data_IF_659306983538
#
_entry.id   IF_659306983538
#
_cell.length_a   1.000
_cell.length_b   1.000
_cell.length_c   1.000
_cell.angle_alpha   90.00
_cell.angle_beta   90.00
_cell.angle_gamma   90.00
#
_symmetry.space_group_name_H-M   'P 1'
#
loop_
_entity.id
_entity.type
_entity.pdbx_description
1 polymer ?
#
# COMPACT_ATOMS: atom_id res chain seq x y z
N UNK A 1 -22.82 -3.35 -9.42
CA UNK A 1 -23.82 -3.79 -8.73
C UNK A 1 -23.60 -4.05 -7.16
N UNK A 2 -22.13 -4.59 -6.67
CA UNK A 2 -21.66 -4.71 -5.60
C UNK A 2 -21.33 -3.57 -4.37
N UNK A 3 -20.89 -2.79 -5.26
CA UNK A 3 -20.90 -1.63 -4.57
C UNK A 3 -22.49 -0.75 -3.70
N UNK A 4 -22.68 -0.84 -4.84
CA UNK A 4 -24.22 -0.48 -5.14
C UNK A 4 -24.99 -0.55 -3.51
N UNK A 5 -24.84 -2.09 -3.86
CA UNK A 5 -25.83 -2.52 -2.54
C UNK A 5 -24.61 -2.51 -1.04
N UNK A 6 -23.87 -2.39 -1.27
CA UNK A 6 -23.03 -1.75 -0.04
C UNK A 6 -23.69 -1.01 0.27
N UNK A 7 -23.60 0.79 -0.34
CA UNK A 7 -23.89 2.16 -0.12
C UNK A 7 -25.40 1.37 0.18
N UNK A 8 -26.50 1.06 -0.37
CA UNK A 8 -27.75 0.89 0.17
C UNK A 8 -27.94 0.14 1.52
N UNK A 9 -27.55 -0.47 1.97
CA UNK A 9 -26.78 -1.37 3.15
C UNK A 9 -26.03 -0.60 4.51
N UNK A 10 -25.40 0.55 3.87
CA UNK A 10 -24.62 1.59 4.78
C UNK A 10 -24.47 2.68 4.33
N UNK A 11 -25.18 3.22 4.35
CA UNK A 11 -25.04 5.03 3.58
C UNK A 11 -24.04 5.69 4.30
N UNK A 12 -23.50 6.53 3.22
CA UNK A 12 -22.04 7.14 3.49
C UNK A 12 -20.90 6.58 3.82
N UNK A 13 -20.91 5.02 3.89
CA UNK A 13 -19.46 4.22 4.79
C UNK A 13 -18.73 3.41 3.19
N UNK A 14 -19.00 3.52 1.78
CA UNK A 14 -18.35 3.10 1.20
C UNK A 14 -17.94 3.51 0.01
N UNK A 15 -16.72 3.75 0.24
CA UNK A 15 -15.78 4.68 -1.15
C UNK A 15 -14.81 3.61 -2.17
N UNK A 16 -14.91 4.02 -3.26
CA UNK A 16 -14.33 3.04 -3.91
C UNK A 16 -12.82 3.71 -5.01
N UNK A 17 -11.97 2.63 -4.46
CA UNK A 17 -10.47 3.29 -4.43
C UNK A 17 -10.27 2.07 -6.00
N UNK A 18 -9.22 2.59 -7.01
CA UNK A 18 -9.38 2.48 -8.23
C UNK A 18 -8.28 2.46 -8.70
N UNK A 19 -7.50 1.33 -9.08
CA UNK A 19 -6.65 0.69 -9.56
C UNK A 19 -5.57 0.03 -11.08
N UNK A 20 -4.93 0.71 -11.51
CA UNK A 20 -4.83 -0.42 -12.65
C UNK A 20 -3.62 -1.57 -12.81
N UNK A 21 -2.86 -1.80 -12.00
CA UNK A 21 -2.19 -2.54 -11.74
C UNK A 21 -3.46 -4.16 -10.83
N UNK A 22 -3.18 -5.03 -11.46
CA UNK A 22 -3.80 -6.02 -11.61
C UNK A 22 -3.96 -6.86 -9.97
N UNK A 23 -2.66 -6.11 -9.24
CA UNK A 23 -3.31 -6.97 -7.53
C UNK A 23 -2.85 -8.35 -7.57
N UNK A 24 -2.14 -8.97 -8.55
CA UNK A 24 -1.62 -10.19 -8.38
C UNK A 24 -0.19 -10.70 -9.51
N UNK A 25 0.17 -12.43 -9.50
CA UNK A 25 1.11 -12.55 -10.36
C UNK A 25 0.16 -12.22 -11.99
N UNK A 26 1.89 -12.13 -12.64
CA UNK A 26 1.28 -11.97 -14.14
C UNK A 26 0.57 -12.91 -15.17
N UNK A 27 0.84 -13.92 -14.25
CA UNK A 27 0.15 -15.18 -15.16
C UNK A 27 -1.42 -15.24 -14.70
N UNK A 28 -1.60 -14.85 -13.07
CA UNK A 28 -3.37 -14.93 -12.92
C UNK A 28 -3.85 -13.84 -13.56
N UNK A 29 -3.31 -12.27 -13.73
CA UNK A 29 -3.78 -11.82 -14.24
C UNK A 29 -3.94 -11.63 -15.75
N UNK A 30 -3.32 -12.50 -16.35
CA UNK A 30 -3.63 -12.71 -17.77
C UNK A 30 -4.90 -13.87 -18.20
N UNK A 31 -4.69 -14.54 -16.89
CA UNK A 31 -6.08 -15.54 -16.89
C UNK A 31 -7.40 -14.75 -16.53
N UNK A 32 -7.84 -14.36 -16.00
CA UNK A 32 -8.84 -13.05 -15.37
C UNK A 32 -9.47 -12.33 -16.80
N UNK A 33 -8.38 -11.24 -17.08
CA UNK A 33 -8.34 -10.60 -18.78
C UNK A 33 -8.92 -11.82 -19.29
N UNK A 34 -8.95 -12.88 -19.69
CA UNK A 34 -9.01 -13.63 -20.85
C UNK A 34 -8.88 -13.05 -22.72
N UNK A 35 -7.87 -12.41 -22.46
CA UNK A 35 -7.03 -12.55 -23.82
C UNK A 35 -7.96 -10.94 -24.25
N UNK A 36 -8.28 -9.77 -23.38
CA UNK A 36 -8.73 -8.54 -23.55
C UNK A 36 -7.33 -7.45 -23.50
N UNK A 37 -7.46 -7.01 -24.63
CA UNK A 37 -6.08 -6.25 -24.87
C UNK A 37 -6.32 -4.70 -23.84
N UNK A 38 -5.36 -4.28 -23.19
CA UNK A 38 -5.28 -3.23 -22.03
C UNK A 38 -6.27 -2.11 -22.47
N UNK A 39 -7.59 -1.94 -22.03
CA UNK A 39 -8.67 -1.13 -22.37
C UNK A 39 -7.91 0.19 -21.69
N UNK A 40 -8.46 1.68 -22.28
CA UNK A 40 -8.19 2.77 -22.20
C UNK A 40 -8.89 3.15 -20.10
N UNK A 41 -7.78 3.06 -19.39
CA UNK A 41 -8.16 2.84 -17.98
C UNK A 41 -9.29 3.94 -17.79
N UNK A 42 -9.09 5.49 -18.20
CA UNK A 42 -9.99 6.21 -18.18
C UNK A 42 -11.16 6.28 -18.76
N UNK A 43 -11.02 5.48 -19.59
CA UNK A 43 -12.25 5.41 -20.20
C UNK A 43 -13.68 3.82 -19.64
N UNK A 44 -12.60 3.49 -18.81
CA UNK A 44 -13.15 2.29 -17.97
C UNK A 44 -13.64 2.98 -16.67
N UNK A 45 -13.13 4.01 -15.90
CA UNK A 45 -13.36 4.44 -14.63
C UNK A 45 -14.69 5.37 -14.88
N UNK A 46 -14.74 5.95 -16.62
CA UNK A 46 -15.89 7.05 -16.96
C UNK A 46 -17.39 6.19 -17.29
N UNK A 47 -16.63 5.08 -17.92
CA UNK A 47 -17.78 3.53 -18.23
C UNK A 47 -18.60 3.22 -16.78
N UNK A 48 -17.47 2.94 -15.66
CA UNK A 48 -18.23 2.46 -14.49
C UNK A 48 -18.80 3.67 -13.90
N UNK A 49 -18.63 5.22 -13.75
CA UNK A 49 -19.11 6.28 -13.38
C UNK A 49 -20.70 6.26 -14.02
N UNK A 50 -20.52 6.04 -15.48
CA UNK A 50 -22.03 5.98 -15.82
C UNK A 50 -23.04 4.65 -15.03
N UNK A 51 -22.92 3.98 -15.09
CA UNK A 51 -23.58 2.82 -13.95
C UNK A 51 -24.20 3.68 -12.73
N UNK A 52 -23.20 4.00 -12.01
CA UNK A 52 -23.51 5.26 -10.88
C UNK A 52 -24.66 6.62 -11.40
N UNK A 53 -24.44 7.12 -12.24
CA UNK A 53 -25.27 8.03 -13.10
C UNK A 53 -26.22 7.72 -13.82
N UNK A 54 -26.85 6.49 -14.07
CA UNK A 54 -27.52 5.65 -14.65
C UNK A 54 -27.62 6.33 -16.33
N UNK A 55 -26.37 6.46 -16.89
CA UNK A 55 -26.37 7.17 -17.81
C UNK A 55 -25.40 6.41 -19.18
N UNK A 56 -25.41 5.16 -18.72
CA UNK A 56 -25.07 3.75 -19.71
C UNK A 56 -26.43 3.31 -20.18
N UNK A 57 -26.09 2.66 -21.67
CA UNK A 57 -27.54 1.72 -22.12
C UNK A 57 -27.89 0.63 -21.33
N UNK A 58 -27.24 0.37 -20.49
CA UNK A 58 -27.72 -0.41 -19.11
C UNK A 58 -27.57 -0.68 -17.82
N UNK A 59 -28.48 -0.29 -17.28
CA UNK A 59 -28.95 0.29 -15.57
C UNK A 59 -27.72 -1.14 -15.06
N UNK A 60 -27.22 -0.86 -13.72
CA UNK A 60 -26.93 -1.46 -12.45
C UNK A 60 -27.49 -1.30 -11.62
N UNK A 61 -28.64 -2.00 -10.94
CA UNK A 61 -29.51 -2.08 -9.81
C UNK A 61 -28.51 -2.74 -8.79
N UNK A 62 -28.34 -2.31 -7.69
CA UNK A 62 -29.19 -0.94 -6.85
C UNK A 62 -28.45 0.65 -7.10
N UNK A 63 -27.09 0.51 -8.07
CA UNK A 63 -26.05 1.38 -8.01
C UNK A 63 -26.56 2.59 -8.46
N UNK A 64 -28.12 2.86 -9.65
CA UNK A 64 -28.17 3.80 -10.21
C UNK A 64 -28.23 4.90 -9.42
N UNK A 65 -28.04 6.05 -9.33
CA UNK A 65 -28.01 7.46 -8.73
C UNK A 65 -27.62 7.48 -7.19
N UNK A 66 -26.73 6.33 -7.05
CA UNK A 66 -26.32 6.38 -5.60
C UNK A 66 -24.64 7.11 -5.92
N UNK A 67 -24.18 7.96 -5.07
CA UNK A 67 -23.18 8.82 -5.16
C UNK A 67 -22.02 8.13 -4.44
N UNK A 68 -21.19 7.46 -4.73
CA UNK A 68 -19.67 6.62 -4.27
C UNK A 68 -18.70 7.46 -4.45
N UNK A 69 -17.97 7.73 -3.61
CA UNK A 69 -16.36 8.33 -3.59
C UNK A 69 -15.64 7.56 -4.49
N UNK A 70 -14.85 8.32 -5.85
CA UNK A 70 -14.25 7.25 -6.69
C UNK A 70 -12.47 8.03 -5.80
N UNK A 71 -11.46 7.55 -5.93
CA UNK A 71 -10.14 6.91 -5.22
C UNK A 71 -9.23 6.79 -6.36
N UNK A 72 -8.47 7.48 -7.24
CA UNK A 72 -7.05 6.60 -7.76
C UNK A 72 -6.23 5.96 -6.99
N UNK A 73 -5.68 5.13 -6.93
CA UNK A 73 -4.87 3.94 -6.70
C UNK A 73 -4.10 4.14 -6.99
N UNK A 74 -2.50 4.41 -7.08
CA UNK A 74 -1.10 4.26 -7.40
C UNK A 74 0.35 4.42 -7.00
N UNK A 75 1.25 3.85 -7.28
CA UNK A 75 2.06 3.84 -6.95
C UNK A 75 3.41 4.67 -8.00
N UNK A 76 3.14 5.57 -8.67
CA UNK A 76 3.29 6.16 -10.07
C UNK A 76 3.25 7.44 -10.45
N UNK A 77 4.00 7.70 -10.91
CA UNK A 77 3.65 9.29 -11.86
C UNK A 77 2.36 9.58 -12.81
N UNK A 78 2.37 8.69 -13.49
CA UNK A 78 0.85 8.25 -14.53
C UNK A 78 -0.12 8.45 -13.67
N UNK A 79 -0.31 7.15 -12.79
CA UNK A 79 -1.60 7.34 -12.09
C UNK A 79 -1.58 9.19 -10.93
N UNK A 80 -0.26 9.76 -10.85
CA UNK A 80 -0.63 10.97 -10.38
C UNK A 80 -1.52 11.84 -11.46
N UNK A 81 -1.16 12.31 -12.34
CA UNK A 81 -1.57 12.61 -13.95
C UNK A 81 -2.93 12.70 -13.32
N UNK A 82 -2.84 11.52 -13.92
CA UNK A 82 -4.98 10.88 -14.23
C UNK A 82 -5.41 11.41 -13.12
N UNK A 83 -5.05 10.87 -11.56
CA UNK A 83 -5.88 11.62 -10.59
C UNK A 83 -6.09 12.90 -10.36
N UNK A 84 -5.35 13.93 -10.85
CA UNK A 84 -5.73 15.35 -11.37
C UNK A 84 -5.99 15.63 -12.08
N UNK A 85 -6.15 15.32 -13.61
CA UNK A 85 -6.81 15.46 -14.14
C UNK A 85 -8.09 14.81 -14.48
N UNK A 86 -8.45 13.81 -13.44
CA UNK A 86 -9.85 13.76 -13.10
C UNK A 86 -10.72 14.18 -11.97
N UNK A 87 -9.84 15.66 -11.41
CA UNK A 87 -10.12 15.47 -10.63
C UNK A 87 -10.31 15.20 -9.02
N UNK A 88 -10.01 13.68 -8.73
CA UNK A 88 -10.74 12.88 -7.85
C UNK A 88 -9.14 12.82 -6.57
N UNK A 89 -9.43 12.26 -5.74
CA UNK A 89 -8.61 11.89 -4.71
C UNK A 89 -7.46 10.90 -5.11
N UNK A 90 -5.96 11.14 -4.72
CA UNK A 90 -5.11 10.14 -5.00
C UNK A 90 -4.91 9.52 -3.82
N UNK A 91 -4.51 8.60 -3.96
CA UNK A 91 -4.25 7.32 -2.60
C UNK A 91 -2.91 6.27 -3.11
N UNK A 92 -1.41 6.91 -2.71
CA UNK A 92 -0.53 6.74 -3.25
C UNK A 92 0.00 5.29 -2.63
N UNK A 93 0.45 4.59 -3.05
CA UNK A 93 0.97 3.12 -2.44
C UNK A 93 2.22 3.13 -1.73
N UNK A 94 2.52 3.55 -0.82
CA UNK A 94 3.88 4.17 -0.40
C UNK A 94 4.67 2.98 0.54
N UNK A 95 3.86 1.98 1.15
CA UNK A 95 3.40 0.64 1.49
C UNK A 95 4.45 -0.39 1.62
N UNK A 96 4.64 -0.57 0.03
CA UNK A 96 5.42 -0.97 -0.71
C UNK A 96 5.94 -0.70 -2.13
N UNK A 97 5.77 0.65 -2.42
CA UNK A 97 6.41 1.27 -3.47
C UNK A 97 6.40 3.07 -2.92
N UNK A 98 7.42 3.09 -2.45
CA UNK A 98 8.10 4.86 -1.67
C UNK A 98 8.54 5.50 -2.64
N UNK A 99 9.16 4.79 -3.47
CA UNK A 99 10.83 4.86 -4.07
C UNK A 99 9.83 6.94 -5.26
N UNK A 100 8.61 6.40 -5.70
CA UNK A 100 8.33 7.58 -6.34
C UNK A 100 7.46 8.76 -5.54
N UNK A 101 7.28 8.27 -4.24
CA UNK A 101 5.99 9.09 -3.19
C UNK A 101 6.05 10.34 -3.37
N UNK A 102 7.17 11.04 -3.24
CA UNK A 102 7.61 12.47 -3.63
C UNK A 102 6.87 12.99 -4.76
N UNK A 103 7.96 12.76 -5.94
CA UNK A 103 7.16 13.47 -6.97
C UNK A 103 6.04 12.99 -7.19
N UNK A 104 5.28 11.75 -6.88
CA UNK A 104 3.98 11.56 -7.30
C UNK A 104 3.20 12.79 -6.94
N UNK A 105 3.23 13.16 -5.77
CA UNK A 105 2.32 13.77 -4.72
C UNK A 105 2.50 15.43 -5.31
N UNK A 106 3.63 15.82 -5.73
CA UNK A 106 3.68 17.16 -6.34
C UNK A 106 3.42 17.08 -7.61
N UNK A 107 3.52 16.03 -8.29
CA UNK A 107 2.20 15.97 -9.55
C UNK A 107 1.42 16.20 -9.56
N UNK A 108 0.67 15.23 -8.49
CA UNK A 108 -0.61 15.20 -8.60
C UNK A 108 -1.16 17.11 -8.31
N UNK A 109 -0.36 17.49 -7.04
CA UNK A 109 -1.07 19.02 -6.60
C UNK A 109 -0.90 20.12 -7.61
N UNK A 110 0.27 19.85 -8.28
CA UNK A 110 0.32 20.86 -8.93
C UNK A 110 -0.48 20.98 -10.52
N UNK A 111 -0.96 19.67 -10.64
CA UNK A 111 -1.47 19.78 -12.02
C UNK A 111 -2.83 19.35 -11.94
N UNK A 112 -3.36 19.42 -10.45
CA UNK A 112 -4.71 19.23 -10.11
C UNK A 112 -5.89 19.95 -10.72
N UNK A 113 -7.01 19.52 -11.08
CA UNK A 113 -7.96 20.36 -11.89
C UNK A 113 -9.26 19.67 -10.81
N UNK A 114 -9.71 21.15 -10.71
CA UNK A 114 -10.95 20.94 -9.50
C UNK A 114 -12.09 20.57 -10.11
N UNK A 115 -12.69 19.52 -9.73
CA UNK A 115 -14.30 18.81 -9.99
C UNK A 115 -15.54 19.17 -9.63
N UNK A 116 -16.42 18.65 -10.08
CA UNK A 116 -17.96 18.61 -9.02
C UNK A 116 -17.52 17.52 -7.80
N UNK A 117 -16.50 16.63 -8.13
CA UNK A 117 -16.36 15.25 -6.96
C UNK A 117 -15.40 16.53 -5.77
N UNK A 118 -14.30 17.41 -6.06
CA UNK A 118 -13.48 17.40 -5.44
C UNK A 118 -12.91 19.03 -5.60
N UNK A 119 -13.20 19.82 -4.63
CA UNK A 119 -12.59 21.39 -5.45
C UNK A 119 -10.89 21.34 -4.83
N UNK A 120 -10.55 20.66 -3.83
CA UNK A 120 -9.13 20.57 -3.80
C UNK A 120 -8.28 19.34 -3.60
N UNK A 121 -6.79 19.40 -4.11
CA UNK A 121 -6.34 18.01 -4.13
C UNK A 121 -6.43 17.56 -2.60
N UNK A 122 -6.71 16.34 -2.53
CA UNK A 122 -6.38 15.40 -1.56
C UNK A 122 -5.76 13.95 -1.41
N UNK A 123 -4.49 13.88 -0.58
CA UNK A 123 -3.43 12.53 -1.00
C UNK A 123 -3.48 11.99 0.31
N UNK A 124 -3.74 10.66 0.18
CA UNK A 124 -4.17 9.50 1.00
C UNK A 124 -2.73 9.14 0.69
N UNK A 125 -1.73 8.61 2.12
CA UNK A 125 -0.40 7.95 1.99
C UNK A 125 -1.09 6.12 2.51
N UNK A 126 -0.37 5.61 2.12
CA UNK A 126 -0.51 3.92 2.00
C UNK A 126 0.81 3.91 3.36
N UNK A 127 1.04 3.72 4.53
CA UNK A 127 2.06 3.48 5.33
C UNK A 127 2.14 2.15 5.37
N UNK A 128 3.10 1.35 6.25
CA UNK A 128 3.62 0.58 7.07
C UNK A 128 3.70 0.94 8.60
N UNK A 129 2.68 0.34 9.55
CA UNK A 129 2.66 1.17 10.91
C UNK A 129 3.01 0.02 11.76
N UNK A 130 3.76 -0.23 12.50
CA UNK A 130 3.89 -1.29 13.67
C UNK A 130 4.38 -0.30 14.97
N UNK A 131 3.61 0.06 15.81
CA UNK A 131 3.42 0.72 16.96
C UNK A 131 3.79 0.10 18.46
N UNK A 132 5.09 0.34 19.05
CA UNK A 132 4.53 -0.77 20.54
C UNK A 132 5.03 0.03 21.49
N UNK A 133 5.06 -0.57 22.63
CA UNK A 133 5.63 0.32 23.66
C UNK A 133 6.72 0.66 23.79
N UNK A 134 7.87 0.18 22.96
CA UNK A 134 9.03 0.44 23.08
C UNK A 134 9.80 -0.07 21.43
N UNK A 135 10.91 0.84 21.00
CA UNK A 135 11.93 0.71 19.73
C UNK A 135 11.51 -0.64 19.74
N UNK A 136 12.38 -1.29 20.67
CA UNK A 136 12.61 -3.23 20.81
C UNK A 136 11.75 -3.40 20.42
N UNK A 137 11.10 -3.95 21.18
CA UNK A 137 9.48 -4.39 20.90
C UNK A 137 8.59 -4.40 19.23
N UNK A 138 8.79 -3.01 19.04
CA UNK A 138 8.45 -2.90 17.63
C UNK A 138 9.35 -3.27 16.64
N UNK A 139 11.03 -3.16 16.27
CA UNK A 139 11.45 -3.88 15.86
C UNK A 139 11.34 -5.36 16.03
N UNK A 140 11.28 -6.34 16.72
CA UNK A 140 10.86 -6.99 16.83
C UNK A 140 9.69 -7.64 16.47
N UNK A 141 8.65 -6.87 16.99
CA UNK A 141 7.41 -7.35 15.67
C UNK A 141 7.61 -6.86 13.87
N UNK A 142 8.37 -6.11 13.70
CA UNK A 142 8.60 -5.53 12.41
C UNK A 142 9.41 -6.61 11.49
N UNK A 143 9.54 -7.93 12.52
CA UNK A 143 10.24 -8.98 11.58
C UNK A 143 9.65 -9.70 10.62
N UNK A 144 8.45 -9.90 11.16
CA UNK A 144 7.16 -10.19 10.72
C UNK A 144 6.68 -9.44 8.91
N UNK A 145 6.73 -8.35 9.06
CA UNK A 145 6.68 -7.27 7.96
C UNK A 145 7.85 -7.78 6.91
N UNK A 146 9.09 -7.82 7.28
CA UNK A 146 10.26 -8.58 6.64
C UNK A 146 10.44 -9.39 5.94
N UNK A 147 9.76 -10.42 6.39
CA UNK A 147 9.24 -11.89 6.12
C UNK A 147 8.16 -11.69 5.26
N UNK A 148 7.22 -11.01 5.42
CA UNK A 148 6.40 -11.33 4.09
C UNK A 148 6.69 -10.44 2.82
N UNK A 149 7.70 -9.26 2.99
CA UNK A 149 7.94 -9.06 1.73
C UNK A 149 8.99 -9.70 1.17
N UNK A 150 10.06 -10.17 2.03
CA UNK A 150 10.55 -11.27 1.46
C UNK A 150 9.96 -12.65 0.62
N UNK A 151 8.68 -13.08 1.01
CA UNK A 151 8.17 -13.82 0.53
C UNK A 151 7.62 -13.32 -0.47
N UNK A 152 7.20 -12.03 -0.85
CA UNK A 152 6.71 -11.30 -2.12
C UNK A 152 7.32 -11.50 -3.30
N UNK A 153 8.74 -11.46 -2.65
CA UNK A 153 10.01 -10.70 -3.77
C UNK A 153 10.13 -11.85 -4.24
N UNK A 154 10.62 -13.20 -3.33
CA UNK A 154 11.40 -14.46 -3.79
C UNK A 154 10.23 -15.27 -4.69
N UNK A 155 8.90 -14.76 -4.44
CA UNK A 155 7.32 -15.55 -4.87
C UNK A 155 6.85 -16.73 -3.88
N UNK A 156 7.30 -16.86 -2.47
CA UNK A 156 6.82 -18.04 -1.78
C UNK A 156 5.88 -17.75 -1.14
N UNK A 157 4.76 -18.78 -1.40
CA UNK A 157 3.50 -18.79 -1.12
C UNK A 157 3.51 -19.89 0.59
N UNK A 158 3.93 -18.54 1.45
CA UNK A 158 3.71 -18.80 2.64
C UNK A 158 2.54 -17.41 3.25
N UNK A 159 2.22 -18.14 4.72
CA UNK A 159 1.24 -17.06 5.50
C UNK A 159 2.09 -16.35 5.94
N UNK A 160 1.51 -15.43 6.88
CA UNK A 160 1.90 -14.26 7.48
C UNK A 160 3.05 -15.61 9.14
N UNK A 161 4.34 -15.34 8.91
CA UNK A 161 5.16 -15.72 9.97
C UNK A 161 5.35 -14.99 11.33
N UNK A 162 5.48 -15.76 12.32
CA UNK A 162 5.28 -15.36 13.70
C UNK A 162 6.81 -14.44 13.57
N UNK A 163 7.28 -13.41 14.51
CA UNK A 163 8.24 -12.67 14.29
C UNK A 163 9.61 -13.29 15.14
N UNK A 164 10.79 -13.27 13.89
CA UNK A 164 11.87 -13.58 14.87
C UNK A 164 12.57 -12.27 15.95
N UNK A 165 13.73 -12.53 16.36
CA UNK A 165 14.49 -11.59 17.99
C UNK A 165 14.66 -10.65 16.71
N UNK A 166 15.22 -10.67 15.46
CA UNK A 166 15.87 -9.67 15.43
C UNK A 166 16.06 -9.63 13.64
N UNK A 167 16.08 -8.48 12.94
CA UNK A 167 16.61 -8.36 11.56
C UNK A 167 17.09 -9.40 10.78
N UNK A 168 18.25 -9.45 11.54
CA UNK A 168 19.10 -10.22 11.01
C UNK A 168 19.23 -11.35 11.36
N UNK A 169 18.15 -12.04 12.20
CA UNK A 169 17.87 -13.63 11.99
C UNK A 169 17.04 -13.76 10.79
N UNK A 170 16.17 -12.63 10.73
CA UNK A 170 15.93 -13.21 9.49
C UNK A 170 16.80 -13.24 7.62
N UNK A 171 17.77 -12.24 7.72
CA UNK A 171 18.54 -12.44 6.59
C UNK A 171 19.54 -13.46 6.99
N UNK A 172 19.93 -14.13 8.16
CA UNK A 172 20.42 -15.64 8.32
C UNK A 172 19.55 -16.54 7.76
N UNK A 173 18.82 -16.73 8.23
CA UNK A 173 17.82 -17.77 7.99
C UNK A 173 17.87 -17.74 6.61
N UNK A 174 17.41 -16.72 6.10
CA UNK A 174 17.22 -16.63 4.31
C UNK A 174 18.52 -17.21 3.49
N UNK A 175 20.08 -16.44 4.06
CA UNK A 175 21.40 -17.45 3.89
C UNK A 175 20.89 -18.82 3.69
N UNK A 176 20.53 -19.70 4.51
CA UNK A 176 20.64 -20.60 5.37
C UNK A 176 19.35 -21.73 4.07
N UNK A 177 18.66 -21.20 4.14
CA UNK A 177 17.44 -21.53 2.71
C UNK A 177 18.31 -21.06 1.63
N UNK A 178 19.01 -20.63 1.17
CA UNK A 178 19.27 -20.47 -0.10
C UNK A 178 20.57 -21.48 -0.78
N UNK A 179 21.04 -22.24 0.59
CA UNK A 179 22.27 -23.19 0.35
C UNK A 179 22.15 -23.99 -0.18
N UNK A 180 22.54 -23.75 -1.64
CA UNK A 180 22.61 -24.59 -3.14
C UNK A 180 23.87 -25.40 -2.86
N UNK A 181 24.32 -26.73 -2.81
CA UNK A 181 25.31 -26.98 -3.07
C UNK A 181 26.26 -26.64 -4.21
N UNK A 182 27.93 -26.09 -3.32
CA UNK A 182 28.53 -25.21 -4.48
C UNK A 182 29.55 -26.13 -4.05
N UNK A 183 30.82 -26.32 -5.15
CA UNK A 183 32.07 -26.68 -5.07
C UNK A 183 32.95 -26.00 -4.55
N UNK A 184 33.65 -26.74 -3.26
CA UNK A 184 34.64 -25.73 -2.63
C UNK A 184 34.78 -25.30 -1.13
N UNK A 185 35.54 -25.53 -0.61
CA UNK A 185 35.27 -24.34 1.19
C UNK A 185 34.89 -22.88 0.40
N UNK A 186 33.97 -22.22 0.75
CA UNK A 186 33.55 -20.98 0.71
C UNK A 186 33.20 -20.75 2.27
N UNK A 187 33.43 -19.59 3.10
CA UNK A 187 33.40 -19.20 3.95
C UNK A 187 32.87 -18.28 3.63
N UNK A 188 31.04 -18.52 3.78
CA UNK A 188 30.03 -17.37 3.64
C UNK A 188 29.92 -16.21 4.97
N UNK A 189 30.40 -16.19 5.95
CA UNK A 189 30.90 -15.54 6.83
C UNK A 189 31.37 -14.07 6.37
N UNK A 190 33.08 -14.42 5.86
CA UNK A 190 33.76 -13.29 4.97
C UNK A 190 33.15 -12.62 3.85
N UNK A 191 32.15 -13.49 3.39
CA UNK A 191 31.68 -12.72 1.77
C UNK A 191 30.72 -11.82 1.70
N UNK A 192 30.86 -10.73 1.79
CA UNK A 192 29.65 -9.96 1.56
C UNK A 192 28.65 -10.08 0.22
N UNK A 193 27.92 -10.94 0.54
CA UNK A 193 27.13 -11.47 -0.25
C UNK A 193 25.82 -10.31 -0.73
N UNK A 194 25.77 -9.98 -1.66
CA UNK A 194 25.08 -8.56 -2.13
C UNK A 194 23.69 -9.02 -2.29
N UNK A 195 22.59 -9.13 -1.27
CA UNK A 195 21.61 -10.19 -1.73
C UNK A 195 20.64 -8.70 -1.94
N UNK A 196 20.42 -9.07 -3.42
CA UNK A 196 19.63 -8.18 -4.07
C UNK A 196 17.78 -7.87 -3.33
N UNK A 197 17.13 -9.80 -2.99
CA UNK A 197 16.00 -9.58 -2.08
C UNK A 197 15.98 -8.97 -1.00
N UNK A 198 17.28 -8.96 -0.15
CA UNK A 198 17.40 -7.81 1.36
C UNK A 198 16.69 -6.12 0.83
N UNK A 199 17.80 -5.88 -0.50
CA UNK A 199 18.05 -4.01 -1.51
C UNK A 199 16.57 -4.40 -1.70
N UNK A 200 15.81 -5.02 -1.90
CA UNK A 200 14.35 -4.87 -3.04
C UNK A 200 13.16 -4.76 -1.85
N UNK A 201 13.92 -5.40 -0.23
CA UNK A 201 12.85 -5.61 1.00
C UNK A 201 12.42 -4.05 1.69
N UNK A 202 13.77 -3.68 1.78
CA UNK A 202 14.72 -2.67 2.14
C UNK A 202 13.84 -1.43 1.26
N UNK A 203 13.97 -1.46 0.39
CA UNK A 203 13.27 -0.22 -0.48
C UNK A 203 11.56 -0.40 -0.19
N UNK A 204 11.32 -1.30 -0.80
CA UNK A 204 9.85 -1.37 0.04
C UNK A 204 9.34 -0.91 1.30
N UNK A 205 10.34 -1.84 1.85
CA UNK A 205 9.77 -1.15 3.57
C UNK A 205 10.00 0.29 3.51
N UNK A 206 10.67 1.21 3.18
CA UNK A 206 11.54 2.31 3.42
C UNK A 206 10.76 3.69 3.93
N UNK A 207 9.09 3.37 3.42
CA UNK A 207 8.13 3.93 4.15
C UNK A 207 7.31 3.90 5.66
N UNK A 208 7.98 3.05 6.06
CA UNK A 208 7.34 2.36 7.56
C UNK A 208 7.39 3.00 8.86
N UNK A 209 6.52 2.96 9.54
CA UNK A 209 6.82 4.05 11.02
C UNK A 209 6.51 2.71 11.91
N UNK A 210 7.86 2.77 12.15
CA UNK A 210 8.27 1.11 13.32
C UNK A 210 8.79 2.17 14.57
N UNK A 211 8.35 1.59 15.77
CA UNK A 211 8.90 2.21 17.09
C UNK A 211 7.91 2.10 18.03
N UNK A 212 8.66 2.59 19.63
CA UNK A 212 7.44 3.82 20.53
C UNK A 212 6.37 4.69 19.78
N UNK A 213 5.71 4.76 20.25
CA UNK A 213 4.69 6.23 20.41
C UNK A 213 5.65 7.71 19.95
N UNK A 214 6.84 7.88 20.94
CA UNK A 214 7.37 8.70 20.16
C UNK A 214 8.30 8.62 18.62
N UNK A 215 9.08 7.64 19.01
CA UNK A 215 9.44 7.53 18.12
C UNK A 215 8.88 7.83 16.37
N UNK A 216 7.81 6.93 16.64
CA UNK A 216 6.56 7.26 15.39
C UNK A 216 6.06 8.26 15.63
N UNK A 217 5.55 8.63 16.59
CA UNK A 217 5.30 10.60 16.62
C UNK A 217 6.31 11.61 15.10
N UNK A 218 7.50 11.04 15.79
CA UNK A 218 8.75 11.72 14.88
C UNK A 218 9.10 11.26 13.33
N UNK A 219 9.05 10.65 13.55
CA UNK A 219 8.64 9.60 12.03
C UNK A 219 7.47 10.33 11.26
N UNK A 220 6.42 10.19 11.78
CA UNK A 220 5.09 11.10 11.49
C UNK A 220 5.63 12.34 10.90
N UNK A 221 5.94 13.53 11.72
CA UNK A 221 6.45 14.67 11.61
C UNK A 221 7.63 14.66 10.39
N UNK A 222 8.39 14.12 9.98
CA UNK A 222 9.78 14.19 9.57
C UNK A 222 8.75 13.70 8.08
N UNK A 223 7.93 12.75 7.83
CA UNK A 223 6.89 12.25 6.99
C UNK A 223 6.33 13.26 6.14
N UNK A 224 5.34 14.18 7.23
CA UNK A 224 5.00 15.89 6.82
C UNK A 224 5.74 16.97 5.99
N UNK A 225 6.99 16.63 6.77
CA UNK A 225 8.15 17.39 6.29
C UNK A 225 8.47 17.32 4.32
N UNK A 226 8.44 15.91 4.55
CA UNK A 226 9.15 15.73 3.31
C UNK A 226 7.27 15.38 2.11
N UNK A 227 6.23 15.45 2.39
CA UNK A 227 5.50 14.56 1.53
C UNK A 227 4.28 15.77 2.13
N UNK A 228 3.31 16.76 1.20
CA UNK A 228 2.21 17.13 1.71
C UNK A 228 0.91 16.29 1.35
N UNK A 229 0.42 15.38 2.43
CA UNK A 229 -0.83 14.37 2.53
C UNK A 229 -1.72 15.25 3.79
N UNK A 230 -3.21 14.33 3.49
CA UNK A 230 -4.26 14.48 4.02
C UNK A 230 -4.31 13.86 4.99
N UNK A 231 -4.23 12.51 4.72
CA UNK A 231 -4.36 11.08 5.50
C UNK A 231 -3.26 9.94 5.18
N UNK A 232 -3.69 9.59 6.34
CA UNK A 232 -2.83 7.77 6.04
C UNK A 232 -3.83 6.45 6.31
N UNK A 233 -3.30 5.83 5.28
CA UNK A 233 -4.43 4.27 5.45
C UNK A 233 -3.13 3.53 5.73
N UNK A 234 -3.20 3.09 7.15
CA UNK A 234 -2.25 2.29 7.55
C UNK A 234 -2.42 0.78 7.88
N UNK A 235 -1.42 0.18 7.30
CA UNK A 235 -1.14 -1.05 7.15
C UNK A 235 -0.87 -1.68 8.27
N UNK A 236 -0.77 -2.60 8.98
CA UNK A 236 0.24 -3.11 10.32
C UNK A 236 0.32 -4.82 9.75
N UNK A 237 1.64 -5.08 9.55
CA UNK A 237 2.34 -6.43 9.51
C UNK A 237 2.26 -7.57 10.54
N UNK A 238 1.72 -7.76 11.91
CA UNK A 238 2.28 -8.28 13.05
C UNK A 238 1.32 -9.23 12.93
N UNK A 239 2.10 -10.53 13.40
CA UNK A 239 1.86 -11.68 13.28
C UNK A 239 0.18 -11.77 14.88
N UNK A 240 0.50 -11.19 15.84
CA UNK A 240 -0.18 -11.24 17.10
C UNK A 240 -1.46 -10.55 16.92
N UNK A 241 -2.81 -10.59 16.53
CA UNK A 241 -3.76 -10.27 16.44
C UNK A 241 -3.65 -9.21 17.34
N UNK A 242 -3.57 -9.15 18.82
CA UNK A 242 -3.74 -8.16 20.19
C UNK A 242 -2.88 -7.23 19.89
N UNK A 243 -1.35 -7.74 19.60
CA UNK A 243 -0.69 -6.67 19.58
C UNK A 243 -0.79 -5.77 18.79
N UNK A 244 -1.30 -6.37 16.87
CA UNK A 244 -1.46 -5.37 15.92
C UNK A 244 -3.06 -4.49 16.01
N UNK A 245 -3.46 -5.03 17.42
CA UNK A 245 -4.90 -4.08 17.33
C UNK A 245 -4.43 -3.14 18.59
N UNK A 246 -3.26 -2.92 19.20
CA UNK A 246 -3.21 -2.37 19.92
C UNK A 246 -2.27 -1.48 19.64
N UNK A 247 -1.36 -1.59 18.41
CA UNK A 247 -0.60 -0.40 17.02
C UNK A 247 -1.27 0.15 16.58
N UNK A 248 -2.67 -0.36 16.21
CA UNK A 248 -3.53 0.66 16.02
C UNK A 248 -3.98 1.66 16.76
N UNK A 249 -3.91 1.32 17.61
CA UNK A 249 -4.92 1.71 18.72
C UNK A 249 -4.13 3.11 19.07
N UNK A 250 -2.41 3.20 19.16
CA UNK A 250 -1.66 3.56 19.84
C UNK A 250 -0.85 4.74 18.48
N UNK A 251 -0.99 4.08 17.30
CA UNK A 251 -1.08 5.10 16.35
C UNK A 251 -2.19 5.73 16.16
N UNK A 252 -3.60 5.52 16.45
CA UNK A 252 -4.59 6.45 16.21
C UNK A 252 -4.13 7.86 17.34
N UNK A 253 -3.73 7.19 18.68
CA UNK A 253 -3.75 8.13 19.49
C UNK A 253 -2.15 9.15 18.95
N UNK A 254 -1.35 9.15 18.72
CA UNK A 254 -0.21 10.12 17.64
C UNK A 254 -1.19 10.65 16.67
N UNK A 255 -1.94 10.19 15.85
CA UNK A 255 -2.48 10.96 14.61
C UNK A 255 -3.43 11.83 15.44
N UNK A 256 -4.32 11.31 16.06
CA UNK A 256 -5.10 12.69 16.65
C UNK A 256 -4.87 13.43 17.69
N UNK A 257 -3.45 14.09 17.91
CA UNK A 257 -2.59 14.83 18.67
C UNK A 257 -1.89 15.41 18.30
N UNK A 258 -2.22 15.34 16.35
CA UNK A 258 -1.54 16.33 15.42
C UNK A 258 -2.12 16.83 14.55
#
# INVERSE_FOLDING_TARGET
EQYGTLETLYPNRVELGLGRAPGTDMQTAAALRRGRKSLDFPAEIAELRGYFKDSNPVSAYPSAGLNIPFYILGSSTESAYLAAELGLPYAFASHFAPRMMEIAVEIYRKNFKPSTYLAESYVILGVNAIVAETDKEARELATTQTLFFLNVVTNAQQNLQPPMASEEDVWKAQMHAQNKPHFGPVDFEEIPIYNQERAVVEQMTACSLIGSPESVEFQLKQLRERVHFDEIMAVSYIFDEKKQAQSYTMLKAIVDKQ
#
